data_IF_841473621825
#
_entry.id   IF_841473621825
#
_cell.length_a   1.000
_cell.length_b   1.000
_cell.length_c   1.000
_cell.angle_alpha   90.00
_cell.angle_beta   90.00
_cell.angle_gamma   90.00
#
_symmetry.space_group_name_H-M   'P 1'
#
loop_
_entity.id
_entity.type
_entity.pdbx_description
1 polymer ?
#
# COMPACT_ATOMS: atom_id res chain seq x y z
N UNK A 1 15.36 -42.20 -47.04
CA UNK A 1 14.45 -40.98 -46.30
C UNK A 1 14.04 -40.80 -45.22
N UNK A 2 14.38 -39.74 -44.45
CA UNK A 2 14.00 -39.99 -42.82
C UNK A 2 12.70 -38.70 -43.47
N UNK A 3 11.03 -39.32 -43.34
CA UNK A 3 10.40 -38.40 -43.33
C UNK A 3 10.19 -38.40 -41.62
N UNK A 4 10.90 -37.01 -41.29
CA UNK A 4 10.44 -36.37 -39.91
C UNK A 4 8.62 -35.90 -39.67
N UNK A 5 8.00 -36.47 -39.68
CA UNK A 5 6.98 -35.84 -39.38
C UNK A 5 6.64 -34.83 -37.90
N UNK A 6 6.99 -33.44 -38.31
CA UNK A 6 6.66 -32.66 -36.85
C UNK A 6 5.70 -33.00 -36.23
N UNK A 7 5.65 -33.72 -35.42
CA UNK A 7 4.33 -34.02 -34.11
C UNK A 7 4.45 -32.11 -33.65
N UNK A 8 3.60 -31.39 -33.98
CA UNK A 8 3.37 -29.95 -33.52
C UNK A 8 3.30 -30.43 -31.69
N UNK A 9 4.09 -30.20 -30.84
CA UNK A 9 3.88 -30.49 -29.54
C UNK A 9 2.75 -29.41 -29.37
N UNK A 10 1.34 -29.65 -29.00
CA UNK A 10 0.16 -28.20 -28.51
C UNK A 10 0.96 -28.09 -26.94
N UNK A 11 2.01 -27.43 -26.87
CA UNK A 11 2.64 -26.74 -25.59
C UNK A 11 0.77 -26.31 -24.89
N UNK A 12 1.15 -26.88 -23.37
CA UNK A 12 -0.36 -26.65 -22.98
C UNK A 12 -0.44 -24.72 -22.94
N UNK A 13 -1.76 -24.15 -22.72
CA UNK A 13 -1.74 -23.05 -22.90
C UNK A 13 -1.44 -22.54 -21.44
N UNK A 14 -0.45 -21.60 -21.16
CA UNK A 14 -0.42 -21.59 -19.54
C UNK A 14 -1.85 -21.14 -18.80
N UNK A 15 -2.17 -21.89 -17.98
CA UNK A 15 -3.64 -21.56 -17.21
C UNK A 15 -3.28 -20.42 -16.34
N UNK A 16 -3.35 -18.74 -16.78
CA UNK A 16 -2.93 -17.70 -16.57
C UNK A 16 -4.06 -17.64 -15.22
N UNK A 17 -3.89 -17.79 -14.27
CA UNK A 17 -4.79 -17.48 -12.97
C UNK A 17 -4.38 -16.66 -12.18
N UNK A 18 -4.60 -15.09 -12.76
CA UNK A 18 -3.98 -13.90 -12.12
C UNK A 18 -4.29 -13.47 -10.60
N UNK A 19 -5.67 -13.82 -10.35
CA UNK A 19 -6.06 -13.49 -9.29
C UNK A 19 -5.29 -14.61 -8.05
N UNK A 20 -4.97 -15.70 -8.76
CA UNK A 20 -3.84 -16.39 -7.48
C UNK A 20 -2.63 -15.78 -6.83
N UNK A 21 -2.19 -14.99 -7.95
CA UNK A 21 -1.20 -14.42 -7.32
C UNK A 21 -1.78 -12.99 -7.10
N UNK A 22 -3.01 -12.41 -6.99
CA UNK A 22 -3.97 -10.98 -5.97
C UNK A 22 -3.91 -11.88 -4.64
N UNK A 23 -4.33 -12.88 -4.29
CA UNK A 23 -4.76 -13.69 -3.32
C UNK A 23 -3.22 -13.90 -2.42
N UNK A 24 -2.24 -14.16 -3.12
CA UNK A 24 -0.88 -14.09 -2.46
C UNK A 24 -0.56 -12.70 -1.65
N UNK A 25 -0.70 -11.99 -2.94
CA UNK A 25 -0.01 -10.61 -2.48
C UNK A 25 -1.19 -9.97 -1.25
N UNK A 26 -2.18 -10.51 -1.44
CA UNK A 26 -2.92 -10.00 -0.44
C UNK A 26 -2.74 -10.63 1.15
N UNK A 27 -2.23 -11.83 1.07
CA UNK A 27 -2.20 -12.79 2.06
C UNK A 27 -0.89 -12.25 2.67
N UNK A 28 0.04 -12.18 1.89
CA UNK A 28 1.45 -11.40 2.29
C UNK A 28 1.32 -10.14 2.57
N UNK A 29 0.59 -9.14 2.35
CA UNK A 29 0.44 -7.70 2.82
C UNK A 29 -0.15 -7.36 4.17
N UNK A 30 -1.13 -8.24 4.10
CA UNK A 30 -2.38 -7.89 5.36
C UNK A 30 -2.21 -8.76 6.77
N UNK A 31 -1.72 -9.68 6.61
CA UNK A 31 -1.12 -10.19 8.09
C UNK A 31 -0.16 -9.25 9.26
N UNK A 32 0.11 -9.04 10.44
CA UNK A 32 0.56 -8.13 11.30
C UNK A 32 0.82 -6.61 11.12
N UNK A 33 0.08 -5.89 10.22
CA UNK A 33 0.01 -4.49 9.79
C UNK A 33 -1.03 -3.59 11.14
N UNK A 34 -1.59 -4.64 11.52
CA UNK A 34 -2.56 -3.80 12.56
C UNK A 34 -2.34 -4.81 14.50
N UNK A 35 -2.87 -4.08 15.41
CA UNK A 35 -2.59 -4.64 16.74
C UNK A 35 -1.13 -4.66 17.13
N UNK A 36 -0.09 -4.01 16.57
CA UNK A 36 1.25 -3.45 17.57
C UNK A 36 0.69 -1.93 17.84
N UNK A 37 1.38 -1.55 18.93
CA UNK A 37 1.60 -0.27 19.31
C UNK A 37 3.36 -0.15 18.42
N UNK A 38 3.34 1.43 17.61
CA UNK A 38 4.00 1.57 17.84
C UNK A 38 5.66 1.73 18.10
N UNK A 39 6.49 0.69 17.55
CA UNK A 39 7.72 0.39 17.94
C UNK A 39 8.58 1.38 17.19
N UNK A 40 7.98 1.98 16.08
CA UNK A 40 9.64 2.39 15.25
C UNK A 40 9.35 3.99 15.21
N UNK A 41 10.44 4.65 15.39
CA UNK A 41 10.22 6.23 15.55
C UNK A 41 10.10 6.65 14.42
N UNK A 42 9.54 6.25 13.39
CA UNK A 42 9.23 6.90 12.07
C UNK A 42 7.68 7.28 12.10
N UNK A 43 7.06 5.63 13.02
CA UNK A 43 5.53 5.74 13.05
C UNK A 43 4.27 6.84 13.68
N UNK A 44 4.80 7.33 14.98
CA UNK A 44 4.21 8.52 15.89
C UNK A 44 4.89 9.46 15.35
N UNK A 45 5.61 10.44 14.34
CA UNK A 45 5.84 11.02 13.20
C UNK A 45 4.87 11.19 12.42
N UNK A 46 4.58 10.28 11.21
CA UNK A 46 3.85 10.11 10.57
C UNK A 46 2.30 10.50 11.29
N UNK A 47 2.16 9.65 12.18
CA UNK A 47 0.88 9.59 12.61
C UNK A 47 0.51 11.25 12.96
N UNK A 48 1.60 12.33 14.07
CA UNK A 48 1.26 13.13 14.87
C UNK A 48 0.89 14.31 13.86
N UNK A 49 1.44 14.28 12.38
CA UNK A 49 1.63 14.81 10.95
C UNK A 49 0.57 14.82 10.57
N UNK A 50 -0.03 13.62 10.43
CA UNK A 50 -1.25 13.58 9.77
C UNK A 50 -2.28 13.79 10.58
N UNK A 51 -2.46 14.13 11.83
CA UNK A 51 -3.31 14.27 13.09
C UNK A 51 -3.51 15.94 12.61
N UNK A 52 -2.08 16.38 12.89
CA UNK A 52 -1.85 17.89 12.76
C UNK A 52 -2.51 18.56 11.39
N UNK A 53 -2.51 17.65 10.48
CA UNK A 53 -2.83 18.15 8.98
C UNK A 53 -4.65 18.36 9.35
N UNK A 54 -4.78 17.33 9.60
CA UNK A 54 -6.59 17.45 10.33
C UNK A 54 -6.97 18.05 11.34
N UNK A 55 -6.50 18.62 11.90
CA UNK A 55 -6.45 19.70 13.01
C UNK A 55 -6.62 20.88 12.76
N UNK A 56 -5.59 20.72 12.14
CA UNK A 56 -4.97 22.62 10.68
C UNK A 56 -5.72 23.02 10.16
N UNK A 57 -6.38 21.98 9.30
CA UNK A 57 -7.03 21.88 7.77
C UNK A 57 -5.78 22.02 7.20
N UNK A 58 -4.26 22.37 7.05
CA UNK A 58 -3.47 22.80 6.37
C UNK A 58 -2.87 21.46 5.54
N UNK A 59 -3.25 20.90 4.07
CA UNK A 59 -2.78 20.20 3.40
C UNK A 59 -1.50 20.77 2.47
N UNK A 60 -1.05 21.86 2.91
CA UNK A 60 -0.14 21.96 2.19
C UNK A 60 1.26 21.67 2.78
N UNK A 61 1.26 22.26 3.82
CA UNK A 61 2.29 22.38 4.59
C UNK A 61 2.11 21.28 5.76
N UNK A 62 2.75 20.44 5.74
CA UNK A 62 2.91 19.43 6.85
C UNK A 62 3.97 19.69 7.97
N UNK A 63 2.81 19.65 9.06
CA UNK A 63 3.71 20.67 10.89
C UNK A 63 3.56 19.43 11.47
N UNK A 64 4.93 19.47 12.59
CA UNK A 64 5.17 18.72 13.36
C UNK A 64 5.37 19.45 14.52
N UNK A 65 4.31 19.65 15.70
CA UNK A 65 4.28 20.25 16.61
C UNK A 65 4.84 21.95 16.66
N UNK A 66 4.16 22.48 15.59
CA UNK A 66 4.66 24.19 15.10
C UNK A 66 5.56 24.54 14.18
N UNK A 67 6.20 23.36 14.05
CA UNK A 67 7.32 23.73 12.58
C UNK A 67 6.56 22.84 11.54
N UNK A 68 7.39 23.24 10.97
CA UNK A 68 7.34 22.87 9.14
C UNK A 68 8.25 21.64 8.64
N UNK A 69 7.39 20.42 8.37
CA UNK A 69 8.14 19.09 8.79
C UNK A 69 8.00 18.60 7.32
N UNK A 70 9.31 19.33 6.21
CA UNK A 70 9.72 18.60 5.17
C UNK A 70 10.42 17.95 4.53
N UNK A 71 10.65 16.59 5.25
CA UNK A 71 11.57 15.55 5.39
C UNK A 71 11.15 14.79 3.81
N UNK A 72 9.81 14.64 3.94
CA UNK A 72 9.36 13.80 3.07
C UNK A 72 8.26 14.91 2.40
N UNK A 73 7.92 13.97 1.02
CA UNK A 73 6.64 14.76 0.21
C UNK A 73 5.31 14.56 0.91
N UNK A 74 4.78 15.39 0.64
CA UNK A 74 3.23 15.64 1.76
C UNK A 74 2.18 14.21 1.22
N UNK A 75 2.46 13.38 0.28
CA UNK A 75 1.40 12.47 -0.98
C UNK A 75 1.47 11.78 0.28
N UNK A 76 2.64 11.00 0.84
CA UNK A 76 2.09 9.79 2.26
C UNK A 76 1.57 10.41 3.25
N UNK A 77 1.66 11.55 3.48
CA UNK A 77 1.14 12.33 4.86
C UNK A 77 -0.54 12.26 4.62
N UNK A 78 -0.79 12.94 2.84
CA UNK A 78 -2.54 12.81 2.82
C UNK A 78 -3.28 11.36 2.35
N UNK A 79 -2.33 10.38 2.58
CA UNK A 79 -2.78 9.59 2.22
C UNK A 79 -3.49 8.59 3.71
N UNK A 80 -1.98 9.29 4.36
CA UNK A 80 -2.49 8.52 5.60
C UNK A 80 -3.57 9.56 6.39
N UNK A 81 -3.48 10.64 6.40
CA UNK A 81 -4.43 11.84 7.01
C UNK A 81 -6.26 11.25 6.45
N UNK A 82 -6.30 10.79 5.14
CA UNK A 82 -7.19 10.45 4.52
C UNK A 82 -7.97 8.78 5.68
N UNK A 83 -6.97 8.24 5.51
CA UNK A 83 -6.90 6.92 6.13
C UNK A 83 -7.58 7.31 7.88
N UNK A 84 -6.78 8.00 8.24
CA UNK A 84 -7.21 7.88 9.56
C UNK A 84 -9.08 8.80 10.03
N UNK A 85 -9.37 9.85 8.94
CA UNK A 85 -10.47 10.24 8.79
C UNK A 85 -11.57 9.48 8.28
N UNK A 86 -11.26 8.61 7.72
CA UNK A 86 -11.94 6.76 6.95
C UNK A 86 -12.23 6.10 8.44
N UNK A 87 -11.02 5.76 8.58
CA UNK A 87 -11.69 4.31 9.64
C UNK A 87 -11.14 4.83 10.94
N UNK A 88 -10.68 5.49 11.61
CA UNK A 88 -10.40 6.57 13.18
C UNK A 88 -11.25 6.15 13.72
N UNK A 89 -12.65 7.00 12.80
CA UNK A 89 -13.55 7.08 14.40
C UNK A 89 -14.75 6.00 14.67
N UNK A 90 -14.39 4.68 13.91
CA UNK A 90 -15.27 3.60 13.86
C UNK A 90 -14.46 2.39 13.68
N UNK A 91 -13.51 2.00 13.52
CA UNK A 91 -13.06 0.61 13.46
C UNK A 91 -11.47 0.40 13.96
N UNK A 92 -10.62 1.86 14.04
CA UNK A 92 -9.05 1.21 14.32
C UNK A 92 -8.85 2.36 14.83
N UNK A 93 -7.88 2.05 16.27
CA UNK A 93 -7.06 3.31 16.41
C UNK A 93 -6.06 4.31 15.47
N UNK A 94 -6.14 5.73 15.42
CA UNK A 94 -5.40 6.47 14.61
C UNK A 94 -3.99 6.27 14.05
N UNK A 95 -3.03 4.95 14.91
CA UNK A 95 -1.98 5.42 14.55
C UNK A 95 -2.09 3.91 13.36
N UNK A 96 -3.08 2.91 13.66
CA UNK A 96 -3.37 1.62 12.88
C UNK A 96 -4.28 2.09 11.56
N UNK A 97 -4.89 3.07 11.15
CA UNK A 97 -5.99 3.45 10.25
C UNK A 97 -4.68 4.21 9.27
N UNK A 98 -3.55 5.26 9.94
CA UNK A 98 -2.38 6.02 9.27
C UNK A 98 -1.33 4.70 8.52
N UNK A 99 -1.35 3.65 9.54
CA UNK A 99 -0.45 2.45 8.65
C UNK A 99 -1.15 1.59 7.23
N UNK A 100 -2.61 1.75 7.44
CA UNK A 100 -3.23 1.38 6.11
C UNK A 100 -2.61 1.88 4.79
N UNK A 101 -2.15 3.47 4.97
CA UNK A 101 -1.41 3.85 3.53
C UNK A 101 -0.65 2.99 2.89
N UNK A 102 0.24 2.38 3.19
CA UNK A 102 1.59 1.38 3.13
C UNK A 102 1.07 0.52 2.50
N UNK A 103 0.21 -0.50 2.19
CA UNK A 103 -0.53 -1.81 2.39
C UNK A 103 -1.05 -1.31 0.77
N UNK A 104 -2.11 -0.11 0.57
CA UNK A 104 -2.98 0.43 -0.19
C UNK A 104 -1.88 1.01 -1.18
N UNK A 105 -1.11 1.44 -0.96
CA UNK A 105 0.62 1.87 -2.21
C UNK A 105 1.05 0.73 -2.37
N UNK A 106 1.20 -0.20 -1.69
CA UNK A 106 1.84 -1.33 -1.89
C UNK A 106 1.64 -2.98 -2.91
N UNK A 107 -0.36 -2.27 -2.56
CA UNK A 107 -1.29 -3.32 -3.78
C UNK A 107 -1.08 -2.60 -4.99
N UNK A 108 -1.30 -0.87 -4.97
CA UNK A 108 -1.39 -0.30 -6.30
C UNK A 108 -0.42 -0.18 -6.93
N UNK A 109 0.69 -0.47 -6.10
CA UNK A 109 2.11 -1.01 -7.26
C UNK A 109 2.24 -2.39 -7.66
N UNK A 110 2.07 -3.28 -7.35
CA UNK A 110 1.65 -4.62 -7.52
C UNK A 110 1.13 -4.51 -8.66
N UNK A 111 -0.13 -4.09 -8.73
CA UNK A 111 -1.32 -4.24 -9.57
C UNK A 111 -1.01 -2.99 -11.28
N UNK A 112 -0.04 -2.20 -10.64
CA UNK A 112 0.89 -1.49 -11.80
C UNK A 112 1.81 -1.92 -12.44
N UNK A 113 2.59 -2.79 -11.79
CA UNK A 113 3.63 -3.72 -12.22
C UNK A 113 3.06 -4.73 -13.28
N UNK A 114 1.99 -5.83 -12.64
CA UNK A 114 1.06 -6.47 -13.20
C UNK A 114 0.64 -6.34 -14.52
N UNK A 115 -0.02 -4.89 -14.78
CA UNK A 115 -0.51 -4.51 -16.06
C UNK A 115 0.74 -3.95 -16.88
N UNK A 116 1.71 -3.64 -16.39
CA UNK A 116 2.93 -3.10 -17.43
C UNK A 116 3.89 -4.37 -17.36
N UNK A 117 4.03 -5.45 -17.18
CA UNK A 117 4.54 -7.40 -17.39
C UNK A 117 2.93 -7.82 -18.34
N UNK A 118 2.18 -7.22 -18.51
CA UNK A 118 1.40 -7.68 -19.71
C UNK A 118 0.81 -7.30 -20.67
N UNK A 119 1.48 -5.79 -20.90
CA UNK A 119 1.47 -4.93 -22.53
C UNK A 119 2.99 -5.65 -23.39
#
# INVERSE_FOLDING_TARGET
MLTYSAQASSLAKPTEKPWMLLLLCFIWLWPGILGHDPWKPDEPFVLAVAQGMLDSGNWLLPMLNGAPYLENPPLYYWLAAGCIKLFSPWLLPAHDAARLATPLLMSLSLLLAGMAAGT
#
